data_IF_395311069646
#
_entry.id   IF_395311069646
#
_cell.length_a   1.000
_cell.length_b   1.000
_cell.length_c   1.000
_cell.angle_alpha   90.00
_cell.angle_beta   90.00
_cell.angle_gamma   90.00
#
_symmetry.space_group_name_H-M   'P 1'
#
loop_
_entity.id
_entity.type
_entity.pdbx_description
1 polymer ?
#
# COMPACT_ATOMS: atom_id res chain seq x y z
N UNK A 1 -6.76 -4.56 -20.92
CA UNK A 1 -5.98 -4.52 -19.61
C UNK A 1 -4.85 -4.00 -19.24
N UNK A 2 -4.03 -2.69 -19.16
CA UNK A 2 -2.63 -2.32 -18.85
C UNK A 2 -2.93 -2.32 -17.31
N UNK A 3 -2.08 -3.57 -17.01
CA UNK A 3 -1.13 -3.94 -15.53
C UNK A 3 -0.37 -3.13 -15.53
N UNK A 4 0.17 -2.94 -14.69
CA UNK A 4 1.86 -2.15 -14.25
C UNK A 4 1.32 -0.65 -13.66
N UNK A 5 1.37 -0.51 -12.29
CA UNK A 5 1.86 0.23 -11.40
C UNK A 5 3.57 -1.29 -11.04
N UNK A 6 4.07 -1.01 -11.36
CA UNK A 6 5.66 -1.11 -10.72
C UNK A 6 5.78 -0.72 -9.33
N UNK A 7 5.41 0.33 -8.67
CA UNK A 7 5.79 0.94 -7.81
C UNK A 7 4.76 1.28 -7.13
N UNK A 8 4.29 1.32 -5.98
CA UNK A 8 3.20 2.19 -5.13
C UNK A 8 3.96 2.57 -4.25
N UNK A 9 3.19 4.34 -3.93
CA UNK A 9 3.75 5.01 -3.04
C UNK A 9 2.73 5.03 -2.13
N UNK A 10 2.34 4.94 -0.72
CA UNK A 10 1.34 5.31 0.03
C UNK A 10 1.96 6.50 0.84
N UNK A 11 1.21 7.02 0.65
CA UNK A 11 1.08 8.69 1.28
C UNK A 11 0.28 9.11 2.43
N UNK A 12 0.59 10.42 3.53
CA UNK A 12 -0.03 9.80 4.81
C UNK A 12 -0.98 11.19 4.61
N UNK A 13 -2.27 11.85 5.61
CA UNK A 13 -2.35 12.91 5.48
C UNK A 13 -0.97 13.80 5.93
N UNK A 14 -0.95 14.57 5.01
CA UNK A 14 0.57 15.92 5.13
C UNK A 14 1.06 16.17 4.35
N UNK A 15 1.24 14.60 2.89
CA UNK A 15 2.03 14.46 2.13
C UNK A 15 3.58 13.84 2.45
N UNK A 16 3.62 13.08 3.69
CA UNK A 16 4.94 12.09 4.19
C UNK A 16 4.52 10.82 3.19
N UNK A 17 5.53 10.46 2.63
CA UNK A 17 5.49 9.05 2.00
C UNK A 17 5.88 8.11 3.48
N UNK A 18 4.84 7.50 3.76
CA UNK A 18 4.46 5.99 4.24
C UNK A 18 5.49 4.88 3.32
N UNK A 19 4.84 4.47 2.30
CA UNK A 19 5.69 3.34 1.75
C UNK A 19 5.90 3.80 0.10
N UNK A 20 6.83 2.82 -0.40
CA UNK A 20 7.46 3.05 -1.52
C UNK A 20 7.55 1.90 -1.61
N UNK A 21 7.68 1.03 -2.80
CA UNK A 21 7.93 -0.67 -2.58
C UNK A 21 6.69 -0.90 -4.03
N UNK A 22 7.21 -1.97 -4.41
CA UNK A 22 6.74 -2.81 -5.47
C UNK A 22 5.12 -2.90 -4.89
N UNK A 23 4.30 -3.70 -6.41
CA UNK A 23 2.86 -3.59 -5.83
C UNK A 23 2.15 -4.81 -5.00
N UNK A 24 3.46 -5.96 -5.47
CA UNK A 24 3.41 -7.06 -4.98
C UNK A 24 3.21 -7.45 -3.65
N UNK A 25 4.87 -6.51 -3.53
CA UNK A 25 5.33 -6.50 -2.03
C UNK A 25 3.75 -5.44 -1.38
N UNK A 26 3.46 -4.66 -1.74
CA UNK A 26 2.50 -3.40 -0.82
C UNK A 26 1.37 -4.31 -0.79
N UNK A 27 0.75 -5.47 -1.77
CA UNK A 27 -0.29 -6.15 -1.39
C UNK A 27 0.09 -7.59 -1.02
N UNK A 28 1.07 -8.13 -0.50
CA UNK A 28 1.21 -9.42 -0.99
C UNK A 28 1.66 -9.85 0.77
N UNK A 29 2.42 -8.55 1.30
CA UNK A 29 2.59 -8.62 2.74
C UNK A 29 2.25 -7.88 3.62
N UNK A 30 0.56 -7.79 3.60
CA UNK A 30 0.25 -6.54 4.64
C UNK A 30 0.23 -6.88 6.26
N UNK A 31 0.27 -7.66 6.77
CA UNK A 31 1.25 -7.47 7.89
C UNK A 31 2.77 -7.85 7.90
N UNK A 32 3.42 -6.99 6.89
CA UNK A 32 4.66 -6.79 7.41
C UNK A 32 4.54 -5.09 7.19
N UNK A 33 3.86 -4.61 7.09
CA UNK A 33 3.50 -3.22 6.75
C UNK A 33 3.73 -1.96 7.51
N UNK A 34 3.36 -1.02 7.35
CA UNK A 34 3.44 0.01 8.46
C UNK A 34 1.64 0.32 9.26
N UNK A 35 1.68 0.58 10.14
CA UNK A 35 0.45 0.29 10.84
C UNK A 35 -0.43 1.16 10.47
N UNK A 36 -0.29 2.53 9.28
CA UNK A 36 -1.35 2.43 8.96
C UNK A 36 -1.53 2.50 7.20
N UNK A 37 -0.48 2.28 7.13
CA UNK A 37 -0.92 1.09 5.54
C UNK A 37 -1.21 0.06 6.00
N UNK A 38 -1.37 -0.97 7.10
CA UNK A 38 -2.48 -2.00 7.55
C UNK A 38 -4.12 -1.81 7.52
N UNK A 39 -3.95 -0.30 8.10
CA UNK A 39 -5.40 0.13 8.61
C UNK A 39 -6.21 0.71 7.12
N UNK A 40 -5.53 0.76 6.25
CA UNK A 40 -6.04 1.48 5.10
C UNK A 40 -6.19 -0.49 3.72
N UNK A 41 -5.11 -1.19 3.74
CA UNK A 41 -5.50 -2.12 3.38
C UNK A 41 -6.44 -2.83 3.50
N UNK A 42 -6.66 -2.86 5.26
CA UNK A 42 -7.87 -4.14 5.95
C UNK A 42 -9.44 -3.08 5.45
N UNK A 43 -9.47 -2.18 5.25
CA UNK A 43 -10.87 -1.69 4.24
C UNK A 43 -11.15 -1.97 2.91
N UNK A 44 -9.55 -1.63 2.27
CA UNK A 44 -10.01 -2.23 1.02
C UNK A 44 -9.84 -3.20 0.35
N UNK A 45 -9.57 -3.73 0.97
CA UNK A 45 -8.80 -6.10 1.26
C UNK A 45 -10.25 -6.29 1.68
N UNK A 46 -11.45 -6.14 2.59
CA UNK A 46 -12.24 -6.56 2.92
C UNK A 46 -13.56 -5.84 1.83
N UNK A 47 -13.79 -5.64 1.19
CA UNK A 47 -14.62 -5.48 0.17
C UNK A 47 -14.31 -6.23 -0.90
#
# INVERSE_FOLDING_TARGET
AKKVSNRVIFMDVGGKILEDCTRDDFFGHPEARQPRTKDFLDKILQH
#
